data_IF_452543444124
#
_entry.id   IF_452543444124
#
_cell.length_a   1.000
_cell.length_b   1.000
_cell.length_c   1.000
_cell.angle_alpha   90.00
_cell.angle_beta   90.00
_cell.angle_gamma   90.00
#
_symmetry.space_group_name_H-M   'P 1'
#
loop_
_entity.id
_entity.type
_entity.pdbx_description
1 polymer ?
#
# COMPACT_ATOMS: atom_id res chain seq x y z
N UNK A 1 -10.38 -10.25 17.14
CA UNK A 1 -10.37 -8.71 17.83
C UNK A 1 -9.92 -8.38 16.14
N UNK A 2 -10.83 -7.50 16.02
CA UNK A 2 -11.23 -6.63 14.34
C UNK A 2 -10.16 -5.85 14.75
N UNK A 3 -8.77 -5.88 13.81
CA UNK A 3 -7.82 -4.70 13.94
C UNK A 3 -8.76 -3.54 12.97
N UNK A 4 -8.91 -2.29 13.67
CA UNK A 4 -8.78 -1.42 12.72
C UNK A 4 -7.52 -0.51 12.20
N UNK A 5 -7.51 -0.76 10.77
CA UNK A 5 -6.75 -0.45 9.96
C UNK A 5 -6.62 0.98 9.32
N UNK A 6 -7.39 1.98 9.57
CA UNK A 6 -7.38 3.12 9.34
C UNK A 6 -7.12 4.01 10.52
N UNK A 7 -7.36 2.96 11.99
CA UNK A 7 -7.04 3.14 13.29
C UNK A 7 -6.06 3.20 13.41
N UNK A 8 -4.76 1.60 13.07
CA UNK A 8 -4.04 1.58 12.78
C UNK A 8 -2.69 2.59 12.45
N UNK A 9 -2.91 3.26 10.89
CA UNK A 9 -2.35 3.75 10.39
C UNK A 9 -2.43 5.49 11.53
N UNK A 10 -3.87 5.50 11.47
CA UNK A 10 -4.21 6.78 12.21
C UNK A 10 -3.21 7.29 13.48
N UNK A 11 -2.88 5.92 14.29
CA UNK A 11 -2.27 5.95 15.51
C UNK A 11 -0.91 6.07 14.91
N UNK A 12 -0.39 5.36 14.09
CA UNK A 12 1.19 6.25 13.57
C UNK A 12 1.03 7.44 13.43
N UNK A 13 0.42 8.21 12.71
CA UNK A 13 0.26 9.32 12.31
C UNK A 13 0.62 10.31 13.64
N UNK A 14 -0.25 9.69 14.69
CA UNK A 14 0.07 10.10 16.12
C UNK A 14 0.90 9.86 17.13
N UNK A 15 2.09 9.80 16.04
CA UNK A 15 3.58 9.45 17.32
C UNK A 15 3.31 8.34 17.83
N UNK A 16 1.90 7.34 18.08
CA UNK A 16 1.73 6.58 19.08
C UNK A 16 1.98 4.78 18.16
N UNK A 17 3.16 4.45 18.01
CA UNK A 17 3.20 3.10 17.43
C UNK A 17 2.55 1.93 18.30
N UNK A 18 1.32 1.45 17.98
CA UNK A 18 0.74 0.53 18.68
C UNK A 18 0.91 -0.95 17.53
N UNK A 19 1.38 -1.81 18.55
CA UNK A 19 1.78 -3.41 18.23
C UNK A 19 0.22 -4.39 17.32
N UNK A 20 0.46 -4.37 16.46
CA UNK A 20 -1.07 -5.01 15.94
C UNK A 20 -0.97 -6.08 16.09
N UNK A 21 -0.19 -6.75 16.84
CA UNK A 21 -0.60 -8.07 17.82
C UNK A 21 -1.14 -8.14 19.30
N UNK A 22 -0.26 -7.25 19.70
CA UNK A 22 -0.42 -7.29 21.30
C UNK A 22 -0.75 -5.79 21.74
N UNK A 23 -1.37 -5.01 20.57
CA UNK A 23 -1.96 -3.67 21.24
C UNK A 23 -1.27 -2.44 22.09
N UNK A 24 -0.48 -3.16 22.47
CA UNK A 24 0.23 -2.27 23.24
C UNK A 24 0.68 -0.77 22.10
N UNK A 25 1.53 -0.10 22.71
CA UNK A 25 2.18 1.43 22.61
C UNK A 25 3.91 1.12 22.90
N UNK A 26 4.58 1.68 22.06
CA UNK A 26 6.16 1.55 22.18
C UNK A 26 6.99 2.57 20.63
N UNK A 27 8.01 3.00 21.65
CA UNK A 27 8.37 4.27 21.01
C UNK A 27 9.18 3.30 19.72
N UNK A 28 9.37 2.25 19.35
CA UNK A 28 10.48 1.27 18.20
C UNK A 28 9.17 0.62 18.08
N UNK A 29 9.32 0.02 16.66
CA UNK A 29 8.65 -1.16 15.77
C UNK A 29 9.55 -2.34 15.00
N UNK A 30 9.40 -3.34 15.16
CA UNK A 30 10.36 -3.99 13.84
C UNK A 30 8.89 -3.65 12.80
N UNK A 31 9.62 -3.59 11.45
CA UNK A 31 9.27 -3.31 10.44
C UNK A 31 9.78 -4.22 9.49
N UNK A 32 9.07 -4.89 8.95
CA UNK A 32 9.64 -6.12 7.59
C UNK A 32 8.96 -6.94 6.96
N UNK A 33 9.60 -6.99 5.78
CA UNK A 33 8.32 -7.67 4.58
C UNK A 33 8.22 -8.75 4.60
N UNK A 34 6.63 -9.77 4.53
CA UNK A 34 6.84 -11.04 4.44
C UNK A 34 6.11 -11.45 3.84
N UNK A 35 5.79 -13.25 3.29
CA UNK A 35 5.05 -13.80 2.16
C UNK A 35 4.27 -14.52 3.04
N UNK A 36 4.50 -14.64 4.00
CA UNK A 36 3.87 -16.05 4.87
C UNK A 36 1.95 -15.68 5.61
N UNK A 37 1.27 -16.09 4.90
CA UNK A 37 0.22 -15.81 4.89
C UNK A 37 -0.44 -15.52 6.14
N UNK A 38 0.10 -16.29 7.41
CA UNK A 38 -0.29 -16.41 9.09
C UNK A 38 0.13 -14.96 9.33
N UNK A 39 1.17 -14.30 8.82
CA UNK A 39 1.02 -12.47 9.19
C UNK A 39 0.45 -11.35 8.04
N UNK A 40 -1.00 -12.02 7.37
CA UNK A 40 -1.25 -10.97 6.69
C UNK A 40 -2.31 -10.00 7.51
N UNK A 41 -2.36 -10.58 8.22
CA UNK A 41 -3.39 -10.21 9.45
C UNK A 41 -2.60 -8.93 10.20
N UNK A 42 -1.81 -9.16 10.21
CA UNK A 42 -0.87 -8.06 10.61
C UNK A 42 -0.47 -7.11 9.76
N UNK A 43 -0.72 -7.00 8.79
CA UNK A 43 -0.32 -5.92 7.54
C UNK A 43 -1.85 -4.95 7.23
N UNK A 44 -1.50 -3.76 7.41
CA UNK A 44 -3.00 -2.64 7.22
C UNK A 44 -3.29 -3.10 6.38
N UNK A 45 -2.51 -3.44 5.04
CA UNK A 45 -3.36 -2.97 3.74
C UNK A 45 -4.42 -4.54 3.60
N UNK A 46 -3.93 -5.29 3.84
CA UNK A 46 -4.88 -6.65 3.98
C UNK A 46 -6.18 -7.16 3.75
N UNK A 47 -6.52 -6.59 4.86
CA UNK A 47 -8.25 -6.21 5.27
C UNK A 47 -9.37 -6.68 3.28
N UNK A 48 -8.93 -5.94 2.83
CA UNK A 48 -9.64 -6.10 1.68
C UNK A 48 -9.05 -6.76 -0.10
N UNK A 49 -8.00 -7.53 0.45
CA UNK A 49 -7.92 -8.66 -0.10
C UNK A 49 -8.25 -9.51 -0.79
N UNK A 50 -8.93 -9.52 -1.84
CA UNK A 50 -9.32 -10.57 -3.04
C UNK A 50 -8.97 -11.80 -2.32
N UNK A 51 -8.04 -12.15 -2.63
CA UNK A 51 -6.94 -13.66 -2.17
C UNK A 51 -7.32 -13.87 -0.66
N UNK A 52 -7.97 -13.37 0.34
CA UNK A 52 -7.80 -13.36 1.51
C UNK A 52 -7.00 -13.83 2.37
N UNK A 53 -6.95 -15.20 3.22
CA UNK A 53 -5.94 -15.39 3.91
C UNK A 53 -4.65 -16.39 3.17
N UNK A 54 -5.29 -17.01 1.52
CA UNK A 54 -4.49 -17.35 0.87
C UNK A 54 -3.12 -16.23 0.12
N UNK A 55 -3.27 -15.17 0.02
CA UNK A 55 -2.52 -14.18 -0.29
C UNK A 55 -1.11 -14.43 0.31
N UNK A 56 -0.57 -14.77 -0.79
CA UNK A 56 1.22 -14.75 -0.87
C UNK A 56 1.78 -13.66 -1.15
N UNK A 57 1.28 -12.62 -1.40
CA UNK A 57 2.12 -11.27 -1.56
C UNK A 57 2.53 -10.54 -0.24
N UNK A 58 3.98 -10.27 -1.03
CA UNK A 58 5.09 -9.59 -0.04
C UNK A 58 4.03 -7.89 1.04
N UNK A 59 3.82 -8.57 1.73
CA UNK A 59 3.18 -7.39 2.64
C UNK A 59 4.17 -7.00 3.35
N UNK A 60 3.80 -5.37 3.92
CA UNK A 60 4.83 -5.15 4.81
C UNK A 60 4.21 -5.01 6.00
N UNK A 61 5.02 -5.12 7.32
CA UNK A 61 4.23 -5.99 8.82
C UNK A 61 4.92 -4.97 9.70
N UNK A 62 4.32 -4.57 10.83
CA UNK A 62 5.19 -3.67 11.74
C UNK A 62 4.47 -4.50 13.04
N UNK A 63 5.84 -5.08 13.83
CA UNK A 63 5.28 -5.43 15.33
C UNK A 63 5.84 -4.70 16.18
N UNK A 64 6.00 -4.82 17.80
CA UNK A 64 6.81 -5.09 18.75
C UNK A 64 7.82 -5.99 18.74
N UNK A 65 9.09 -5.98 18.99
CA UNK A 65 10.18 -6.82 18.91
C UNK A 65 9.62 -8.27 19.44
N UNK A 66 8.68 -8.24 20.73
CA UNK A 66 8.85 -9.73 21.34
C UNK A 66 7.57 -10.48 20.05
N UNK A 67 6.94 -9.53 20.10
CA UNK A 67 6.43 -10.15 18.66
C UNK A 67 6.49 -10.73 17.92
N UNK A 68 7.67 -9.37 16.97
CA UNK A 68 8.27 -9.99 15.51
C UNK A 68 9.09 -11.19 16.09
N UNK A 69 9.50 -11.53 16.99
CA UNK A 69 10.38 -12.88 17.46
C UNK A 69 9.69 -13.85 17.11
N UNK A 70 8.49 -13.83 18.35
CA UNK A 70 7.52 -14.97 18.18
C UNK A 70 6.52 -15.09 16.80
N UNK A 71 6.57 -14.10 15.44
CA UNK A 71 5.86 -14.28 14.70
C UNK A 71 7.05 -14.61 13.40
N UNK A 72 8.12 -15.10 13.87
CA UNK A 72 9.80 -14.62 13.13
C UNK A 72 9.21 -14.28 12.09
N UNK A 73 9.02 -12.97 11.90
CA UNK A 73 9.38 -11.45 11.49
C UNK A 73 10.63 -11.28 11.00
N UNK A 74 11.45 -10.88 10.26
CA UNK A 74 12.43 -10.21 10.00
C UNK A 74 12.43 -8.98 9.26
N UNK A 75 13.32 -7.96 9.58
CA UNK A 75 12.92 -6.61 9.77
C UNK A 75 14.16 -6.00 10.47
N UNK A 76 13.78 -4.71 10.50
CA UNK A 76 14.44 -3.32 11.37
C UNK A 76 13.82 -2.71 12.14
N UNK A 77 14.24 -2.82 13.42
CA UNK A 77 13.42 -1.69 14.64
C UNK A 77 13.74 -0.10 14.39
N UNK A 78 12.44 0.24 13.96
CA UNK A 78 12.45 2.00 13.59
C UNK A 78 11.07 2.55 14.42
N UNK A 79 11.30 3.96 14.30
CA UNK A 79 10.68 4.79 15.57
C UNK A 79 9.78 5.12 14.34
N UNK A 80 8.58 5.90 15.00
CA UNK A 80 7.46 6.32 14.01
C UNK A 80 7.72 7.03 12.51
N UNK A 81 8.67 8.45 12.48
CA UNK A 81 8.96 8.68 11.62
C UNK A 81 9.72 8.23 10.42
N UNK A 82 10.41 7.06 10.67
CA UNK A 82 11.47 6.07 9.74
C UNK A 82 9.87 5.03 9.55
N UNK A 83 9.11 4.85 9.98
CA UNK A 83 8.16 3.69 9.78
C UNK A 83 7.05 4.71 8.77
N UNK A 84 7.00 5.68 9.47
CA UNK A 84 6.14 6.90 8.39
C UNK A 84 6.56 6.91 6.58
N UNK A 85 7.96 6.72 6.63
CA UNK A 85 8.65 6.81 5.46
C UNK A 85 8.73 5.63 4.65
N UNK A 86 8.60 4.39 5.53
CA UNK A 86 8.29 2.91 5.17
C UNK A 86 7.10 3.13 4.35
N UNK A 87 5.96 3.09 5.18
CA UNK A 87 5.29 3.13 4.72
C UNK A 87 4.67 4.18 3.40
N UNK A 88 4.95 5.33 3.46
CA UNK A 88 5.07 5.84 2.36
C UNK A 88 5.43 5.44 1.30
N UNK A 89 6.63 5.00 1.09
CA UNK A 89 7.17 4.17 0.14
C UNK A 89 6.94 3.16 -0.16
N UNK A 90 6.08 1.99 0.70
CA UNK A 90 5.37 1.41 0.35
C UNK A 90 4.14 1.19 -0.48
N UNK A 91 3.51 2.76 -0.08
CA UNK A 91 2.08 3.08 -1.39
C UNK A 91 2.54 3.62 -2.32
N UNK A 92 3.70 3.88 -2.35
CA UNK A 92 4.30 4.08 -3.89
C UNK A 92 4.31 2.81 -5.16
N UNK A 93 5.26 1.86 -4.39
CA UNK A 93 5.58 1.27 -4.94
C UNK A 93 4.07 0.00 -5.28
N UNK A 94 2.38 0.28 -4.24
CA UNK A 94 1.72 -0.58 -4.48
C UNK A 94 1.01 0.25 -5.92
N UNK A 95 1.27 1.86 -6.16
CA UNK A 95 0.49 2.70 -7.00
C UNK A 95 1.04 2.53 -8.03
N UNK A 96 2.25 2.55 -8.37
CA UNK A 96 3.34 1.74 -9.88
C UNK A 96 2.85 0.83 -9.99
N UNK A 97 2.58 -0.44 -9.09
CA UNK A 97 2.18 -1.85 -9.68
C UNK A 97 0.48 -1.28 -9.85
N UNK A 98 -0.22 -0.58 -9.44
CA UNK A 98 -1.71 -0.11 -10.32
C UNK A 98 -1.04 0.66 -11.67
N UNK A 99 -0.21 0.88 -11.95
CA UNK A 99 -0.06 2.33 -12.86
C UNK A 99 0.58 1.20 -14.20
N UNK A 100 1.34 -0.23 -13.85
CA UNK A 100 2.24 -1.42 -14.65
C UNK A 100 0.74 -2.18 -14.96
N UNK A 101 -0.06 -2.76 -13.86
CA UNK A 101 -1.44 -3.45 -14.35
C UNK A 101 -1.89 -2.63 -15.26
N UNK A 102 -2.62 -1.43 -15.12
CA UNK A 102 -3.67 -0.60 -16.21
C UNK A 102 -2.50 -0.31 -17.57
N UNK A 103 -1.48 -0.48 -17.71
CA UNK A 103 -0.60 -0.39 -18.32
C UNK A 103 -0.84 -1.11 -19.74
N UNK A 104 -0.31 -2.51 -19.11
CA UNK A 104 0.47 -3.75 -19.88
C UNK A 104 0.11 -5.22 -18.94
N UNK A 105 0.05 -5.17 -17.46
CA UNK A 105 0.16 -6.40 -17.19
C UNK A 105 -1.15 -7.46 -17.80
N UNK A 106 -2.42 -6.95 -17.71
CA UNK A 106 -3.43 -7.41 -17.85
C UNK A 106 -3.57 -7.78 -19.45
N UNK A 107 -2.92 -7.25 -20.22
CA UNK A 107 -2.75 -7.64 -21.88
C UNK A 107 -1.94 -9.25 -21.95
N UNK A 108 -1.26 -9.31 -20.76
CA UNK A 108 -0.64 -10.91 -21.28
C UNK A 108 -1.33 -11.98 -20.44
N UNK A 109 -2.48 -11.83 -20.29
CA UNK A 109 -3.90 -12.84 -19.94
C UNK A 109 -3.57 -13.83 -21.35
N UNK A 110 -3.57 -15.22 -21.03
CA UNK A 110 -3.48 -16.09 -22.46
C UNK A 110 -4.98 -16.26 -23.09
N UNK A 111 -6.16 -15.84 -22.73
CA UNK A 111 -7.05 -15.94 -22.75
C UNK A 111 -7.80 -14.95 -23.60
N UNK A 112 -6.76 -13.26 -23.56
CA UNK A 112 -7.49 -12.63 -24.58
C UNK A 112 -6.92 -13.07 -26.17
N UNK A 113 -7.91 -12.27 -27.02
CA UNK A 113 -7.93 -12.45 -28.31
C UNK A 113 -7.28 -11.50 -28.94
N UNK A 114 -6.72 -11.25 -30.27
CA UNK A 114 -5.80 -10.23 -31.05
C UNK A 114 -6.25 -8.87 -31.01
N UNK A 115 -7.84 -8.63 -31.17
CA UNK A 115 -8.47 -7.00 -31.02
C UNK A 115 -8.66 -6.27 -29.29
N UNK A 116 -8.76 -7.82 -28.86
CA UNK A 116 -8.77 -7.48 -27.07
C UNK A 116 -7.27 -6.69 -26.49
N UNK A 117 -6.12 -7.39 -27.27
CA UNK A 117 -5.04 -6.88 -26.26
C UNK A 117 -4.44 -5.32 -27.12
N UNK A 118 -5.46 -4.61 -27.95
CA UNK A 118 -5.39 -3.39 -28.70
C UNK A 118 -7.01 -2.59 -27.71
N UNK A 119 -7.32 -2.77 -26.95
CA UNK A 119 -8.23 -2.23 -26.32
C UNK A 119 -8.44 -1.87 -24.79
N UNK A 120 -9.24 -1.33 -24.37
CA UNK A 120 -8.68 -0.92 -22.66
C UNK A 120 -9.36 -1.36 -21.59
N UNK A 121 -8.90 -1.75 -20.59
CA UNK A 121 -9.01 -3.00 -19.44
C UNK A 121 -10.74 -2.79 -19.51
N UNK A 122 -11.01 -1.31 -19.17
CA UNK A 122 -12.29 -0.98 -19.11
C UNK A 122 -13.72 -1.47 -19.83
N UNK A 123 -13.15 -1.54 -21.03
CA UNK A 123 -13.75 -2.28 -22.18
C UNK A 123 -13.78 -3.32 -22.24
N UNK A 124 -12.82 -4.33 -21.91
CA UNK A 124 -12.63 -5.85 -21.76
C UNK A 124 -12.98 -6.48 -20.48
N UNK A 125 -12.88 -6.16 -19.48
CA UNK A 125 -12.85 -6.45 -17.79
C UNK A 125 -13.46 -4.72 -17.11
N UNK A 126 -14.35 -4.85 -17.53
CA UNK A 126 -15.00 -3.43 -16.55
C UNK A 126 -15.05 -3.56 -14.83
N UNK A 127 -15.18 -4.92 -14.54
CA UNK A 127 -15.35 -5.54 -13.27
C UNK A 127 -13.96 -5.34 -12.41
N UNK A 128 -12.83 -5.65 -13.20
CA UNK A 128 -11.76 -6.03 -12.75
C UNK A 128 -11.04 -4.17 -12.71
N UNK A 129 -11.25 -3.34 -13.77
CA UNK A 129 -11.13 -2.01 -13.96
C UNK A 129 -11.87 -0.99 -12.65
N UNK A 130 -12.78 -1.68 -12.32
CA UNK A 130 -13.68 -1.24 -11.39
C UNK A 130 -12.94 -1.03 -9.85
N UNK A 131 -12.55 -2.63 -9.97
CA UNK A 131 -11.44 -3.09 -8.37
C UNK A 131 -10.47 -2.60 -8.36
N UNK A 132 -9.65 -2.17 -9.72
CA UNK A 132 -8.29 -1.68 -9.72
C UNK A 132 -8.56 -0.21 -9.45
N UNK A 133 -9.51 0.20 -9.83
CA UNK A 133 -9.59 1.87 -9.60
C UNK A 133 -10.08 2.33 -8.35
N UNK A 134 -10.97 1.37 -8.13
CA UNK A 134 -11.42 1.86 -6.54
C UNK A 134 -10.27 1.66 -5.06
N UNK A 135 -9.32 0.65 -5.47
CA UNK A 135 -7.82 0.19 -5.02
C UNK A 135 -6.95 1.11 -5.08
N UNK A 136 -6.57 1.75 -6.16
CA UNK A 136 -5.90 3.28 -6.39
C UNK A 136 -6.24 4.11 -5.92
N UNK A 137 -7.94 4.49 -5.84
CA UNK A 137 -8.42 5.50 -5.19
C UNK A 137 -7.85 6.04 -3.71
N UNK A 138 -8.21 4.71 -3.02
CA UNK A 138 -7.48 4.25 -1.69
C UNK A 138 -6.30 4.64 -1.25
N UNK A 139 -5.46 4.26 -1.91
CA UNK A 139 -4.12 4.31 -2.08
C UNK A 139 -3.65 5.46 -2.10
N UNK A 140 -3.95 6.63 -3.32
CA UNK A 140 -4.20 7.70 -3.24
C UNK A 140 -4.54 8.51 -2.21
N UNK A 141 -5.63 8.17 -1.56
CA UNK A 141 -5.61 8.84 0.09
C UNK A 141 -4.93 9.12 0.35
N UNK A 142 -4.57 7.65 0.82
CA UNK A 142 -3.30 7.23 1.73
C UNK A 142 -2.21 7.69 1.98
N UNK A 143 -1.54 8.30 0.53
CA UNK A 143 -0.59 8.85 0.06
C UNK A 143 -0.78 10.11 -0.01
N UNK A 144 -1.93 10.92 0.31
CA UNK A 144 -2.57 12.92 0.52
C UNK A 144 -2.45 12.61 1.97
N UNK A 145 -2.67 11.63 3.00
CA UNK A 145 -2.73 11.67 4.27
C UNK A 145 -1.28 11.48 4.81
N UNK A 146 0.23 10.56 4.51
CA UNK A 146 0.66 10.66 4.54
C UNK A 146 1.77 12.13 4.09
N UNK A 147 1.52 12.38 3.16
CA UNK A 147 1.99 13.89 2.58
C UNK A 147 1.81 15.07 3.92
N UNK A 148 0.57 14.88 4.40
CA UNK A 148 0.43 15.79 5.16
C UNK A 148 0.77 15.55 6.31
N UNK A 149 1.03 14.44 7.14
CA UNK A 149 1.84 14.10 8.36
C UNK A 149 3.38 14.84 7.93
N UNK A 150 3.70 14.27 6.95
CA UNK A 150 5.25 15.06 7.16
C UNK A 150 5.19 16.58 6.77
N UNK A 151 4.06 17.02 6.21
CA UNK A 151 4.00 18.84 6.68
C UNK A 151 3.92 19.21 7.73
N UNK A 152 2.87 18.24 8.54
CA UNK A 152 2.86 18.87 10.03
C UNK A 152 4.16 18.64 10.69
N UNK A 153 4.31 17.26 10.54
CA UNK A 153 6.20 17.38 11.21
C UNK A 153 7.09 18.45 11.04
N UNK A 154 7.44 19.18 9.70
CA UNK A 154 8.00 19.79 9.20
C UNK A 154 9.04 19.51 8.60
N UNK A 155 8.87 17.77 8.31
CA UNK A 155 9.80 16.80 7.60
C UNK A 155 10.10 16.92 5.82
N UNK A 156 10.85 16.54 5.33
CA UNK A 156 10.55 16.54 4.03
C UNK A 156 10.35 15.41 3.80
N UNK A 157 9.32 15.19 2.37
CA UNK A 157 9.10 14.15 1.91
C UNK A 157 9.62 13.60 0.62
N UNK A 158 10.49 12.00 1.35
CA UNK A 158 11.02 11.50 0.60
C UNK A 158 11.37 11.79 -1.18
N UNK A 159 11.39 11.77 -2.04
CA UNK A 159 11.35 11.44 -3.46
C UNK A 159 10.32 12.54 -4.10
N UNK A 160 10.71 13.96 -4.25
CA UNK A 160 9.50 14.92 -4.30
C UNK A 160 9.15 14.85 -5.64
N UNK A 161 9.71 14.26 -6.92
CA UNK A 161 9.58 14.09 -7.59
C UNK A 161 8.41 13.37 -8.32
N UNK A 162 8.31 12.10 -7.59
CA UNK A 162 7.44 11.02 -7.98
C UNK A 162 6.16 11.20 -7.81
N UNK A 163 5.97 12.32 -7.28
CA UNK A 163 4.06 12.96 -7.46
C UNK A 163 3.37 13.08 -8.92
N UNK A 164 4.70 13.80 -9.31
CA UNK A 164 4.46 14.24 -10.88
C UNK A 164 4.86 13.21 -12.14
N UNK A 165 5.26 12.73 -11.80
CA UNK A 165 5.79 11.31 -12.33
C UNK A 165 4.85 10.52 -12.66
N UNK A 166 3.88 10.05 -11.53
CA UNK A 166 3.21 9.30 -11.06
C UNK A 166 1.55 9.55 -11.71
N UNK A 167 1.41 11.20 -11.70
CA UNK A 167 0.38 12.14 -12.81
C UNK A 167 0.59 12.73 -13.49
N UNK A 168 1.77 12.55 -14.65
CA UNK A 168 2.03 11.90 -15.94
C UNK A 168 1.47 11.02 -16.84
N UNK A 169 1.96 9.86 -15.99
CA UNK A 169 1.65 8.56 -16.66
C UNK A 169 0.21 7.64 -16.75
N UNK A 170 -0.38 7.84 -15.73
CA UNK A 170 -1.36 8.35 -15.42
C UNK A 170 -2.70 8.59 -15.92
N UNK A 171 -2.34 9.90 -16.24
CA UNK A 171 -2.72 11.31 -17.59
C UNK A 171 -2.64 10.69 -18.81
N UNK A 172 -1.05 9.98 -18.99
CA UNK A 172 -1.19 9.16 -20.55
C UNK A 172 -1.87 7.95 -20.97
N UNK A 173 -2.02 7.12 -19.54
CA UNK A 173 -2.57 6.41 -19.98
C UNK A 173 -4.77 6.38 -20.14
N UNK A 174 -5.03 7.34 -19.95
CA UNK A 174 -6.18 8.54 -20.07
C UNK A 174 -6.92 8.26 -18.84
N UNK A 175 -6.39 8.00 -17.91
CA UNK A 175 -7.36 7.83 -16.37
C UNK A 175 -7.19 8.78 -15.44
N UNK A 176 -8.58 9.54 -14.43
CA UNK A 176 -8.80 10.55 -13.79
C UNK A 176 -7.49 10.36 -12.71
N UNK A 177 -6.69 11.08 -11.63
CA UNK A 177 -5.98 10.95 -10.53
C UNK A 177 -6.96 11.96 -9.41
N UNK A 178 -6.53 11.30 -8.34
CA UNK A 178 -6.73 12.63 -6.68
C UNK A 178 -5.52 13.13 -6.87
N UNK A 179 -4.24 13.26 -7.25
CA UNK A 179 -2.79 13.41 -6.82
C UNK A 179 -2.37 14.41 -8.14
N UNK A 180 -3.48 14.83 -9.20
CA UNK A 180 -2.89 15.94 -10.22
C UNK A 180 -3.97 17.12 -9.67
N UNK A 181 -4.74 17.19 -8.60
CA UNK A 181 -4.94 18.47 -8.54
C UNK A 181 -4.62 19.26 -7.44
#
# INVERSE_FOLDING_TARGET
>A
MQINWEDTINKILTDVMICSRCGRDFDEMVIGYSRKPTLNRFAPRHKNCPRGDECDARKLIALCEECARAENLHGTPVDAITALETYLLDCRRDLEESLDYLAEYWRDDYELTGDEVDANLEDIDPDVFKEETAWRQRLEEEYLRYHHEFRDRKRRIPGPGWRSEYVEEIRALGYETQLGD
#
